data_IF_829644734338
#
_entry.id   IF_829644734338
#
_cell.length_a   1.000
_cell.length_b   1.000
_cell.length_c   1.000
_cell.angle_alpha   90.00
_cell.angle_beta   90.00
_cell.angle_gamma   90.00
#
_symmetry.space_group_name_H-M   'P 1'
#
loop_
_entity.id
_entity.type
_entity.pdbx_description
1 polymer ?
#
# COMPACT_ATOMS: atom_id res chain seq x y z
N UNK A 1 12.48 -15.11 -14.38
CA UNK A 1 12.34 -13.83 -14.85
C UNK A 1 13.18 -13.14 -14.69
N UNK A 2 13.55 -12.26 -15.98
CA UNK A 2 14.43 -11.30 -15.97
C UNK A 2 12.94 -9.99 -15.27
N UNK A 3 13.84 -9.99 -14.09
CA UNK A 3 13.51 -8.38 -13.47
C UNK A 3 13.14 -7.31 -14.82
N UNK A 4 11.81 -6.96 -14.82
CA UNK A 4 12.16 -5.52 -15.95
C UNK A 4 12.97 -4.70 -15.19
N UNK A 5 13.61 -4.29 -16.06
CA UNK A 5 15.07 -3.12 -15.48
C UNK A 5 14.51 -2.05 -14.97
N UNK A 6 13.78 -1.81 -13.79
CA UNK A 6 13.62 -0.66 -13.47
C UNK A 6 14.85 0.04 -12.70
N UNK A 7 16.06 -0.97 -12.64
CA UNK A 7 17.36 0.05 -12.08
C UNK A 7 17.73 1.71 -12.55
N UNK A 8 17.32 1.95 -13.79
CA UNK A 8 17.45 3.53 -14.55
C UNK A 8 16.36 4.42 -13.51
N UNK A 9 15.48 4.29 -13.60
CA UNK A 9 14.46 4.94 -12.41
C UNK A 9 14.85 5.43 -11.02
N UNK A 10 15.16 3.90 -10.86
CA UNK A 10 15.60 3.65 -8.94
C UNK A 10 16.89 4.27 -8.77
N UNK A 11 17.85 4.39 -9.83
CA UNK A 11 19.03 5.05 -9.84
C UNK A 11 19.22 6.21 -10.31
N UNK A 12 18.23 7.37 -10.40
CA UNK A 12 18.02 8.72 -10.72
C UNK A 12 17.39 9.10 -9.44
N UNK A 13 16.84 8.53 -8.93
CA UNK A 13 15.96 9.05 -7.35
C UNK A 13 16.22 8.40 -6.51
N UNK A 14 16.61 7.35 -6.32
CA UNK A 14 16.49 6.52 -4.67
C UNK A 14 18.26 5.87 -4.54
N UNK A 15 19.51 6.09 -5.23
CA UNK A 15 20.78 5.21 -4.79
C UNK A 15 21.18 6.57 -3.34
N UNK A 16 21.20 7.50 -3.47
CA UNK A 16 21.57 8.39 -2.16
C UNK A 16 20.94 7.82 -1.23
N UNK A 17 19.16 7.78 -0.99
CA UNK A 17 18.55 7.24 0.30
C UNK A 17 18.62 6.32 0.56
N UNK A 18 19.08 5.27 -0.71
CA UNK A 18 19.43 3.65 -0.22
C UNK A 18 20.70 3.47 0.32
N UNK A 19 21.80 4.26 -0.06
CA UNK A 19 23.09 4.23 0.45
C UNK A 19 22.94 4.64 1.85
N UNK A 20 22.37 5.22 1.79
CA UNK A 20 22.10 6.29 3.38
C UNK A 20 21.48 5.10 4.46
N UNK A 21 20.31 4.15 3.82
CA UNK A 21 19.23 3.40 4.56
C UNK A 21 20.41 2.44 5.54
N UNK A 22 19.97 1.95 6.84
CA UNK A 22 20.46 0.94 7.24
C UNK A 22 19.42 0.32 7.97
N UNK A 23 19.04 -0.97 7.80
CA UNK A 23 18.09 -2.04 8.28
C UNK A 23 18.17 -2.35 9.44
N UNK A 24 17.84 -2.44 10.71
CA UNK A 24 18.54 -3.40 11.68
C UNK A 24 17.17 -3.94 12.14
N UNK A 25 17.43 -5.43 12.73
CA UNK A 25 16.76 -6.68 12.86
C UNK A 25 16.95 -7.18 14.00
N UNK A 26 15.86 -7.55 14.45
CA UNK A 26 16.00 -7.81 15.94
C UNK A 26 14.19 -8.59 15.97
N UNK A 27 13.91 -10.34 15.67
CA UNK A 27 15.00 -11.04 14.93
C UNK A 27 14.93 -10.59 13.66
N UNK A 28 15.87 -11.03 12.54
CA UNK A 28 15.95 -11.35 11.09
C UNK A 28 15.04 -11.58 11.03
N UNK A 29 14.07 -11.09 10.16
CA UNK A 29 13.25 -11.71 9.16
C UNK A 29 13.23 -11.64 8.04
N UNK A 30 13.29 -12.74 7.34
CA UNK A 30 13.79 -12.77 5.45
C UNK A 30 12.59 -12.70 4.46
N UNK A 31 11.75 -12.80 4.82
CA UNK A 31 10.57 -13.23 4.65
C UNK A 31 9.66 -11.51 4.40
N UNK A 32 9.18 -11.59 3.42
CA UNK A 32 8.65 -10.33 2.88
C UNK A 32 7.96 -9.97 1.46
N UNK A 33 7.13 -9.23 1.11
CA UNK A 33 6.92 -8.93 0.12
C UNK A 33 6.40 -7.55 -0.09
N UNK A 34 7.14 -6.76 -1.37
CA UNK A 34 6.86 -5.57 -2.28
C UNK A 34 5.21 -5.26 -2.95
N UNK A 35 4.18 -4.60 -2.70
CA UNK A 35 3.51 -4.52 -3.22
C UNK A 35 3.59 -3.42 -3.30
N UNK A 36 3.13 -3.32 -5.32
CA UNK A 36 2.82 -1.60 -5.35
C UNK A 36 1.19 -2.62 -7.05
N UNK A 37 0.59 -1.51 -6.47
CA UNK A 37 -1.05 -1.51 -7.37
C UNK A 37 -0.78 -1.77 -9.02
N UNK A 38 0.07 -0.77 -9.58
CA UNK A 38 1.09 -0.45 -10.74
C UNK A 38 1.53 -2.32 -11.19
N UNK A 39 2.47 -2.46 -10.54
CA UNK A 39 3.01 -3.93 -11.16
C UNK A 39 1.87 -4.93 -10.36
N UNK A 40 0.79 -5.01 -10.24
CA UNK A 40 -0.05 -6.10 -9.24
C UNK A 40 -0.15 -7.09 -10.33
N UNK A 41 -0.82 -6.66 -11.52
CA UNK A 41 -0.96 -7.32 -12.76
C UNK A 41 0.28 -8.12 -13.32
N UNK A 42 1.37 -7.62 -13.44
CA UNK A 42 2.51 -8.07 -13.69
C UNK A 42 2.57 -9.58 -13.04
N UNK A 43 2.46 -9.05 -11.27
CA UNK A 43 2.46 -10.21 -10.44
C UNK A 43 1.69 -11.29 -10.93
N UNK A 44 0.36 -10.96 -10.64
CA UNK A 44 -0.92 -11.92 -11.25
C UNK A 44 -0.86 -12.90 -12.04
N UNK A 45 -0.47 -12.11 -13.03
CA UNK A 45 -0.52 -13.03 -14.56
C UNK A 45 0.73 -13.87 -14.40
N UNK A 46 2.00 -13.38 -13.71
CA UNK A 46 2.85 -14.41 -13.62
C UNK A 46 2.80 -15.74 -12.49
N UNK A 47 1.80 -15.42 -11.64
CA UNK A 47 1.56 -16.02 -10.86
C UNK A 47 1.16 -17.39 -11.64
N UNK A 48 0.07 -17.27 -12.29
CA UNK A 48 -1.04 -17.90 -12.85
C UNK A 48 -0.48 -18.63 -14.19
N UNK A 49 0.20 -17.98 -14.70
CA UNK A 49 1.35 -18.42 -15.66
C UNK A 49 2.57 -19.67 -14.93
N UNK A 50 2.83 -18.78 -14.07
CA UNK A 50 3.77 -20.61 -12.87
C UNK A 50 3.13 -21.74 -12.58
N UNK A 51 1.69 -21.56 -12.41
CA UNK A 51 0.89 -22.47 -11.98
C UNK A 51 0.40 -23.29 -12.86
N UNK A 52 0.46 -22.83 -13.83
CA UNK A 52 -0.05 -23.67 -15.33
C UNK A 52 1.47 -24.18 -15.24
N UNK A 53 2.08 -23.93 -15.25
CA UNK A 53 3.43 -24.35 -16.06
C UNK A 53 4.09 -25.97 -14.64
N UNK A 54 3.40 -25.63 -13.87
CA UNK A 54 4.01 -26.46 -12.73
C UNK A 54 2.55 -27.66 -12.20
N UNK A 55 1.67 -27.85 -13.00
CA UNK A 55 0.59 -29.24 -13.02
C UNK A 55 -0.08 -28.56 -12.22
N UNK A 56 -0.49 -27.92 -11.38
CA UNK A 56 -1.17 -27.03 -10.38
C UNK A 56 -2.38 -26.39 -10.92
N UNK A 57 -3.50 -26.15 -10.13
CA UNK A 57 -4.56 -24.72 -10.69
C UNK A 57 -4.14 -23.65 -10.12
N UNK A 58 -4.12 -23.11 -11.30
CA UNK A 58 -3.78 -21.66 -11.40
C UNK A 58 -4.68 -21.22 -10.24
N UNK A 59 -4.00 -20.20 -9.36
CA UNK A 59 -4.54 -19.04 -8.40
C UNK A 59 -6.08 -18.43 -9.04
N UNK A 60 -5.77 -18.18 -10.40
CA UNK A 60 -6.85 -17.22 -11.32
C UNK A 60 -7.29 -16.27 -11.10
N UNK A 61 -6.37 -15.47 -10.41
CA UNK A 61 -6.40 -14.03 -10.13
C UNK A 61 -6.92 -13.11 -11.23
N UNK A 62 -6.60 -13.56 -12.36
CA UNK A 62 -7.26 -12.66 -13.40
C UNK A 62 -8.74 -12.97 -13.91
N UNK A 63 -9.12 -13.52 -13.22
CA UNK A 63 -10.83 -14.00 -13.46
C UNK A 63 -11.58 -12.93 -12.61
N UNK A 64 -10.99 -13.03 -11.58
CA UNK A 64 -11.70 -11.92 -10.78
C UNK A 64 -11.32 -10.07 -10.87
N UNK A 65 -12.45 -9.78 -10.78
CA UNK A 65 -12.24 -8.12 -10.43
C UNK A 65 -11.03 -7.37 -10.10
N UNK A 66 -10.19 -6.50 -10.55
CA UNK A 66 -8.46 -6.02 -10.42
C UNK A 66 -8.70 -5.91 -8.04
N UNK A 67 -9.75 -5.57 -7.67
CA UNK A 67 -9.63 -5.25 -6.41
C UNK A 67 -9.82 -6.41 -6.14
N UNK A 68 -10.32 -7.58 -6.18
CA UNK A 68 -10.84 -9.16 -5.75
C UNK A 68 -9.07 -10.01 -5.79
N UNK A 69 -8.98 -9.91 -6.92
CA UNK A 69 -7.67 -10.30 -6.81
C UNK A 69 -6.21 -10.13 -6.59
N UNK A 70 -6.23 -8.81 -6.28
CA UNK A 70 -5.19 -8.00 -5.41
C UNK A 70 -5.45 -8.53 -3.64
N UNK A 71 -6.96 -8.34 -3.04
CA UNK A 71 -7.36 -8.50 -1.78
C UNK A 71 -7.10 -10.13 -1.70
N UNK A 72 -7.30 -11.11 -2.40
CA UNK A 72 -6.83 -12.38 -2.30
C UNK A 72 -5.68 -12.54 -2.49
N UNK A 73 -4.49 -12.15 -3.05
CA UNK A 73 -3.72 -12.52 -3.12
C UNK A 73 -2.38 -12.13 -1.81
N UNK A 74 -3.13 -10.55 -1.25
CA UNK A 74 -2.82 -9.93 0.34
C UNK A 74 -2.87 -10.82 1.07
N UNK A 75 -4.71 -11.52 1.20
CA UNK A 75 -5.06 -12.45 2.25
C UNK A 75 -3.92 -13.85 2.23
N UNK A 76 -3.63 -14.10 1.25
CA UNK A 76 -2.76 -15.47 1.07
C UNK A 76 -1.42 -15.29 1.66
N UNK A 77 -1.04 -14.30 0.97
CA UNK A 77 0.51 -14.01 1.49
C UNK A 77 1.09 -13.19 3.01
N UNK A 78 0.08 -12.92 3.38
CA UNK A 78 0.62 -11.94 4.48
C UNK A 78 0.04 -12.73 5.96
N UNK A 79 -0.33 -13.86 6.07
CA UNK A 79 -0.50 -14.51 6.70
C UNK A 79 0.34 -15.20 7.60
N UNK A 80 1.50 -15.07 7.36
CA UNK A 80 3.13 -15.54 7.66
C UNK A 80 3.81 -14.64 8.16
N UNK A 81 4.99 -14.66 9.26
CA UNK A 81 5.72 -13.65 9.82
C UNK A 81 6.74 -13.07 8.50
N UNK A 82 6.39 -12.11 8.74
CA UNK A 82 7.49 -11.15 7.53
C UNK A 82 7.18 -9.43 7.49
N UNK A 83 7.93 -8.82 6.47
CA UNK A 83 7.97 -7.66 6.44
C UNK A 83 7.17 -7.70 5.27
N UNK A 84 6.08 -6.50 5.37
CA UNK A 84 4.89 -6.06 4.37
C UNK A 84 5.06 -4.87 3.99
N UNK A 85 5.55 -4.03 2.19
CA UNK A 85 5.76 -2.46 2.16
C UNK A 85 4.50 -2.55 0.86
N UNK A 86 3.72 -1.52 1.43
CA UNK A 86 2.38 -1.48 0.52
C UNK A 86 2.78 0.03 -0.14
N UNK A 87 2.60 0.07 -1.50
CA UNK A 87 3.11 1.28 -2.30
C UNK A 87 1.45 1.97 -2.75
N UNK A 88 0.77 2.49 -2.62
CA UNK A 88 -0.43 3.08 -2.91
C UNK A 88 -1.49 1.66 -3.29
N UNK A 89 -1.83 1.05 -2.18
CA UNK A 89 -2.58 0.44 -2.81
C UNK A 89 -4.01 0.27 -2.82
N UNK A 90 -4.73 1.53 -2.90
CA UNK A 90 -5.84 2.21 -2.96
C UNK A 90 -6.22 2.27 -4.20
N UNK A 91 -5.09 2.23 -5.40
CA UNK A 91 -4.88 2.73 -6.38
C UNK A 91 -5.45 1.84 -7.29
N UNK A 92 -5.69 0.75 -7.04
CA UNK A 92 -5.90 -0.76 -7.60
C UNK A 92 -7.45 -1.18 -7.24
N UNK A 93 -7.91 -0.28 -6.00
CA UNK A 93 -8.99 -0.62 -4.74
C UNK A 93 -10.30 0.91 -5.06
N UNK A 94 -11.49 0.22 -5.45
CA UNK A 94 -12.46 0.52 -4.90
C UNK A 94 -12.90 1.36 -3.31
N UNK A 95 -13.49 2.38 -3.37
CA UNK A 95 -13.39 2.77 -1.23
C UNK A 95 -14.29 1.17 -0.98
N UNK A 96 -15.13 0.53 -1.26
CA UNK A 96 -15.45 -0.22 -0.66
C UNK A 96 -14.58 -1.79 -0.38
N UNK A 97 -13.45 -1.87 -2.11
CA UNK A 97 -12.42 -2.63 -1.19
C UNK A 97 -10.97 -2.03 -0.35
N UNK A 98 -10.82 -0.92 -0.29
CA UNK A 98 -10.23 -0.69 0.42
C UNK A 98 -10.55 -0.64 1.79
N UNK A 99 -12.05 -0.60 2.21
CA UNK A 99 -12.70 -1.28 3.45
C UNK A 99 -12.24 -2.31 4.25
N UNK A 100 -12.32 -3.43 2.75
CA UNK A 100 -12.21 -4.80 2.65
C UNK A 100 -10.29 -5.39 2.90
N UNK A 101 -9.36 -4.41 2.82
CA UNK A 101 -7.78 -4.29 3.24
C UNK A 101 -8.07 -3.74 4.19
N UNK A 102 -8.80 -2.80 4.48
CA UNK A 102 -8.78 -1.91 6.22
C UNK A 102 -8.63 -3.42 7.49
N UNK A 103 -9.65 -4.14 7.18
CA UNK A 103 -10.34 -5.10 7.77
C UNK A 103 -8.79 -6.12 7.94
N UNK A 104 -8.64 -6.88 7.11
CA UNK A 104 -7.19 -7.66 6.76
C UNK A 104 -6.20 -7.37 7.16
N UNK A 105 -5.77 -5.69 6.77
CA UNK A 105 -4.82 -4.90 7.83
C UNK A 105 -5.05 -5.29 9.41
N UNK A 106 -5.88 -5.06 10.20
CA UNK A 106 -6.65 -4.58 11.22
C UNK A 106 -6.41 -6.42 12.20
N UNK A 107 -6.74 -7.18 11.06
CA UNK A 107 -6.91 -8.40 11.47
C UNK A 107 -4.94 -8.89 11.63
N UNK A 108 -4.42 -8.46 10.94
CA UNK A 108 -3.27 -8.74 10.88
C UNK A 108 -2.32 -7.75 11.98
N UNK A 109 -2.57 -6.86 12.24
CA UNK A 109 -2.38 -5.80 13.58
C UNK A 109 -2.41 -6.39 14.97
N UNK A 110 -3.83 -7.81 15.49
CA UNK A 110 -3.38 -8.50 16.69
C UNK A 110 -2.86 -9.63 16.59
N UNK A 111 -2.57 -9.69 15.37
CA UNK A 111 -1.08 -10.80 15.37
C UNK A 111 0.29 -10.90 15.19
N UNK A 112 1.01 -10.66 16.47
CA UNK A 112 2.81 -10.19 16.19
C UNK A 112 3.12 -11.03 15.48
N UNK A 113 2.97 -11.50 14.37
CA UNK A 113 3.70 -11.90 13.40
C UNK A 113 4.25 -11.44 12.21
N UNK A 114 3.83 -9.79 11.76
CA UNK A 114 4.10 -9.02 10.71
C UNK A 114 4.29 -7.64 11.20
N UNK A 115 4.75 -7.04 10.06
CA UNK A 115 5.14 -5.49 10.24
C UNK A 115 4.60 -5.28 9.06
N UNK A 116 3.65 -4.55 8.72
CA UNK A 116 3.27 -3.66 7.29
C UNK A 116 4.23 -2.22 7.15
N UNK A 117 4.65 -1.96 6.31
CA UNK A 117 4.62 -0.17 6.20
C UNK A 117 4.03 -0.10 4.70
N UNK A 118 3.19 0.89 5.03
CA UNK A 118 2.16 1.57 3.83
C UNK A 118 2.21 3.00 3.23
N UNK A 119 2.65 2.74 2.10
CA UNK A 119 2.62 4.62 1.58
C UNK A 119 1.25 4.53 1.32
N UNK A 120 0.45 5.26 1.36
CA UNK A 120 -1.11 5.79 0.68
C UNK A 120 -1.19 7.23 1.44
N UNK A 121 -2.42 7.75 0.20
CA UNK A 121 -2.96 8.58 -0.14
C UNK A 121 -4.52 8.27 0.46
N UNK A 122 -5.00 7.50 0.93
CA UNK A 122 -6.25 7.20 1.67
C UNK A 122 -6.80 7.37 2.85
N UNK A 123 -7.50 8.15 2.98
CA UNK A 123 -8.21 8.26 4.50
C UNK A 123 -8.70 7.14 5.25
N UNK A 124 -8.77 6.63 4.32
CA UNK A 124 -9.69 5.28 5.10
C UNK A 124 -8.72 4.41 5.10
N UNK A 125 -7.07 3.85 5.02
CA UNK A 125 -6.55 3.43 4.79
C UNK A 125 -5.46 3.93 6.35
N UNK A 126 -5.21 5.18 6.43
CA UNK A 126 -4.48 5.64 7.32
C UNK A 126 -5.41 5.91 8.12
N UNK A 127 -6.59 5.09 8.64
CA UNK A 127 -7.67 4.81 9.61
C UNK A 127 -7.12 3.42 10.50
N UNK A 128 -6.68 2.64 9.94
CA UNK A 128 -6.22 1.34 10.25
C UNK A 128 -5.86 1.34 12.10
N UNK A 129 -6.66 0.41 12.69
CA UNK A 129 -6.90 0.38 14.37
C UNK A 129 -5.14 0.20 14.32
N UNK A 130 -4.64 0.71 15.48
CA UNK A 130 -3.13 0.47 15.88
C UNK A 130 -2.07 0.91 15.04
N UNK A 131 -2.74 1.80 13.78
CA UNK A 131 -1.14 2.37 12.80
C UNK A 131 -0.79 3.21 13.56
N UNK A 132 0.54 3.46 13.51
CA UNK A 132 1.20 4.35 13.55
C UNK A 132 1.42 5.23 12.43
N UNK A 133 0.82 6.53 12.27
CA UNK A 133 0.80 7.28 11.07
C UNK A 133 2.48 8.52 10.79
N UNK A 134 2.59 8.34 9.96
CA UNK A 134 4.03 9.25 9.86
C UNK A 134 3.31 9.79 8.54
N UNK A 135 4.07 11.26 8.52
CA UNK A 135 3.76 12.14 7.53
C UNK A 135 5.32 12.62 6.79
N UNK A 136 5.08 12.74 5.90
CA UNK A 136 6.56 13.63 5.44
C UNK A 136 6.61 14.88 5.05
N UNK A 137 7.52 15.13 5.83
CA UNK A 137 7.27 16.66 6.17
C UNK A 137 8.87 17.03 5.28
N UNK A 138 8.91 18.65 5.03
CA UNK A 138 10.58 19.05 4.86
C UNK A 138 11.24 18.96 5.34
N UNK A 139 11.24 18.80 7.15
CA UNK A 139 11.98 18.27 8.25
C UNK A 139 12.17 17.00 8.44
N UNK A 140 11.80 16.23 7.89
CA UNK A 140 11.54 14.51 8.09
C UNK A 140 10.10 13.90 8.56
N UNK A 141 10.47 13.06 8.83
CA UNK A 141 9.11 12.38 9.25
C UNK A 141 8.61 12.57 10.55
N UNK A 142 6.90 12.70 10.66
CA UNK A 142 6.92 13.25 11.50
C UNK A 142 5.64 12.08 12.05
N UNK A 143 5.61 11.80 13.29
CA UNK A 143 4.06 11.20 13.83
C UNK A 143 3.23 11.98 14.00
N UNK A 144 1.83 11.60 13.81
CA UNK A 144 0.82 12.43 14.15
C UNK A 144 -0.40 11.52 13.52
N UNK A 145 -1.86 12.23 14.53
CA UNK A 145 -3.03 11.57 13.97
C UNK A 145 -3.68 11.22 12.83
N UNK A 146 -3.85 10.03 12.29
CA UNK A 146 -4.56 10.27 11.00
C UNK A 146 -5.56 11.07 10.92
N UNK A 147 -6.28 11.90 11.71
CA UNK A 147 -7.34 12.87 11.69
C UNK A 147 -6.52 13.96 11.51
N UNK A 148 -5.69 14.57 11.46
CA UNK A 148 -4.87 15.67 11.38
C UNK A 148 -4.34 15.41 10.47
N UNK A 149 -4.20 14.74 9.62
CA UNK A 149 -3.01 14.91 8.27
C UNK A 149 -3.67 16.11 7.46
N UNK A 150 -3.24 16.28 6.26
CA UNK A 150 -3.49 17.31 5.11
C UNK A 150 -4.87 16.71 4.78
N UNK A 151 -4.51 15.50 4.14
CA UNK A 151 -5.25 14.83 3.72
C UNK A 151 -6.98 14.88 4.54
N UNK A 152 -6.31 14.14 5.64
CA UNK A 152 -7.97 13.76 6.21
C UNK A 152 -8.56 15.71 6.08
N UNK A 153 -7.83 16.83 7.01
CA UNK A 153 -8.39 17.71 6.29
C UNK A 153 -9.22 18.56 4.88
N UNK A 154 -8.42 18.01 4.25
CA UNK A 154 -8.66 18.16 2.78
C UNK A 154 -10.54 17.90 2.74
N UNK A 155 -10.37 16.16 2.86
CA UNK A 155 -11.36 15.76 2.55
C UNK A 155 -12.91 16.28 3.67
N UNK A 156 -12.59 16.52 4.68
CA UNK A 156 -14.00 16.99 5.61
C UNK A 156 -14.22 18.41 5.37
N UNK A 157 -13.36 19.39 4.84
CA UNK A 157 -13.49 20.73 4.26
C UNK A 157 -14.43 20.14 3.05
N UNK A 158 -14.10 19.27 2.20
CA UNK A 158 -15.27 19.20 1.06
C UNK A 158 -16.54 18.42 1.79
N UNK A 159 -16.15 17.74 2.44
CA UNK A 159 -17.58 16.87 2.60
C UNK A 159 -18.37 17.42 3.67
N UNK A 160 -17.79 18.81 4.25
CA UNK A 160 -18.79 19.63 4.89
C UNK A 160 -19.37 20.69 4.45
N UNK A 161 -18.50 21.23 3.44
CA UNK A 161 -19.38 22.00 2.63
C UNK A 161 -18.71 21.92 1.17
N UNK A 162 -19.16 21.32 0.19
CA UNK A 162 -18.98 20.18 -1.31
C UNK A 162 -18.81 21.83 -2.17
N UNK A 163 -19.86 22.50 -2.28
CA UNK A 163 -20.11 23.84 -3.11
C UNK A 163 -18.72 24.73 -2.92
N UNK A 164 -18.70 25.10 -1.47
CA UNK A 164 -17.58 26.39 -1.37
C UNK A 164 -16.56 25.86 -1.71
N UNK A 165 -16.21 24.44 -0.92
CA UNK A 165 -14.67 23.64 -1.22
C UNK A 165 -14.58 24.01 -2.98
N UNK A 166 -15.48 23.66 -3.35
CA UNK A 166 -15.81 23.76 -5.24
C UNK A 166 -15.07 25.13 -5.56
N UNK A 167 -15.45 26.03 -5.21
CA UNK A 167 -15.46 27.72 -5.54
C UNK A 167 -13.77 28.25 -5.53
N UNK A 168 -13.54 27.87 -4.10
CA UNK A 168 -11.76 27.87 -3.87
C UNK A 168 -11.33 27.44 -4.26
N UNK A 169 -11.51 26.12 -4.64
CA UNK A 169 -10.48 24.83 -5.39
C UNK A 169 -10.28 25.64 -6.73
N UNK A 170 -11.56 26.45 -7.68
CA UNK A 170 -11.52 26.32 -9.02
C UNK A 170 -10.84 28.16 -8.77
N UNK A 171 -11.28 28.56 -8.16
CA UNK A 171 -10.36 30.31 -7.66
C UNK A 171 -8.17 29.98 -7.44
N UNK A 172 -8.35 28.81 -7.28
CA UNK A 172 -6.81 28.82 -7.01
C UNK A 172 -6.57 29.32 -5.26
N UNK A 173 -7.71 29.13 -4.27
CA UNK A 173 -7.43 29.33 -3.03
C UNK A 173 -6.40 28.87 -2.16
N UNK A 174 -7.16 27.23 -2.74
CA UNK A 174 -6.54 26.05 -1.71
C UNK A 174 -5.76 25.04 -2.63
#
# INVERSE_FOLDING_TARGET
YRPVDHSRALEANGGALSAALRASWLPKVTRGWFFRAESFYAVARYLDEAARGGGGSPPDFLSHSHGEGFLRVFSERMDRQGLYFLDEPESALSPKRQLELLRQLAALAERPVAQVIMATHSPLLMAVPGAQVLEITRDGLREVDWRDTAHMRLYRQFVFDPEGFLQEALEGEI
#
